data_IF_677553966113
#
_entry.id   IF_677553966113
#
_cell.length_a   1.000
_cell.length_b   1.000
_cell.length_c   1.000
_cell.angle_alpha   90.00
_cell.angle_beta   90.00
_cell.angle_gamma   90.00
#
_symmetry.space_group_name_H-M   'P 1'
#
loop_
_entity.id
_entity.type
_entity.pdbx_description
1 polymer ?
#
# COMPACT_ATOMS: atom_id res chain seq x y z
N UNK A 1 0.28 -15.23 27.64
CA UNK A 1 1.03 -14.54 27.35
C UNK A 1 0.71 -15.19 25.71
N UNK A 2 0.03 -14.66 24.78
CA UNK A 2 -0.67 -15.31 23.26
C UNK A 2 0.75 -14.49 22.57
N UNK A 3 0.87 -15.25 21.72
CA UNK A 3 2.20 -14.56 20.55
C UNK A 3 1.31 -13.78 19.77
N UNK A 4 1.63 -12.29 19.84
CA UNK A 4 0.98 -11.56 18.58
C UNK A 4 0.71 -12.47 17.44
N UNK A 5 -0.26 -12.36 17.01
CA UNK A 5 -0.66 -13.29 15.35
C UNK A 5 0.32 -12.44 14.34
N UNK A 6 0.80 -12.81 13.58
CA UNK A 6 1.71 -12.22 12.19
C UNK A 6 0.86 -11.22 11.11
N UNK A 7 1.29 -10.08 11.25
CA UNK A 7 0.66 -9.13 10.30
C UNK A 7 0.41 -8.96 8.65
N UNK A 8 1.63 -10.18 8.41
CA UNK A 8 1.48 -10.91 7.17
C UNK A 8 1.81 -12.01 7.03
N UNK A 9 0.42 -12.67 6.33
CA UNK A 9 0.31 -13.91 5.71
C UNK A 9 1.17 -14.63 4.61
N UNK A 10 2.54 -15.64 4.50
CA UNK A 10 3.13 -15.28 3.67
C UNK A 10 2.76 -16.05 2.66
N UNK A 11 2.73 -15.76 1.15
CA UNK A 11 2.79 -16.74 -0.15
C UNK A 11 3.97 -17.21 -0.72
N UNK A 12 3.84 -18.71 -1.20
CA UNK A 12 4.75 -19.20 -1.14
C UNK A 12 4.64 -19.72 -2.63
N UNK A 13 3.93 -19.06 -3.35
CA UNK A 13 3.35 -19.01 -4.90
C UNK A 13 3.39 -17.83 -5.46
N UNK A 14 3.81 -17.99 -6.53
CA UNK A 14 3.94 -16.71 -7.95
C UNK A 14 1.78 -17.03 -8.36
N UNK A 15 1.59 -15.97 -8.14
CA UNK A 15 0.04 -15.61 -8.67
C UNK A 15 -0.27 -15.80 -9.72
N UNK A 16 0.42 -16.07 -10.43
CA UNK A 16 0.08 -16.13 -11.92
C UNK A 16 0.64 -17.39 -12.75
N UNK A 17 1.65 -18.06 -12.39
CA UNK A 17 2.57 -19.22 -12.55
C UNK A 17 2.46 -20.41 -12.15
N UNK A 18 2.14 -19.76 -10.69
CA UNK A 18 2.31 -21.15 -9.15
C UNK A 18 3.50 -21.65 -9.08
N UNK A 19 4.69 -20.74 -9.92
CA UNK A 19 6.08 -21.31 -9.47
C UNK A 19 6.30 -20.78 -8.16
N UNK A 20 7.19 -21.55 -7.23
CA UNK A 20 7.97 -21.03 -6.28
C UNK A 20 9.05 -20.29 -6.04
N UNK A 21 10.10 -20.43 -6.56
CA UNK A 21 11.00 -19.57 -6.79
C UNK A 21 10.90 -18.24 -6.99
N UNK A 22 10.66 -17.24 -6.12
CA UNK A 22 10.22 -16.28 -5.67
C UNK A 22 11.47 -15.30 -5.12
N UNK A 23 12.05 -14.07 -5.55
CA UNK A 23 13.54 -13.62 -5.12
C UNK A 23 12.80 -12.12 -5.24
N UNK A 24 13.33 -11.82 -3.62
CA UNK A 24 12.97 -10.04 -3.19
C UNK A 24 13.59 -8.94 -4.37
N UNK A 25 13.02 -8.45 -5.03
CA UNK A 25 13.74 -7.30 -5.87
C UNK A 25 13.50 -5.78 -5.24
N UNK A 26 12.28 -5.64 -4.36
CA UNK A 26 12.25 -4.19 -4.03
C UNK A 26 11.73 -4.05 -2.02
N UNK A 27 11.57 -3.53 -1.24
CA UNK A 27 10.91 -3.47 -0.08
C UNK A 27 10.19 -2.61 0.23
N UNK A 28 8.30 -2.63 0.17
CA UNK A 28 7.23 -1.88 0.11
C UNK A 28 7.47 -1.15 1.43
N UNK A 29 7.14 -0.28 1.89
CA UNK A 29 6.60 0.69 3.58
C UNK A 29 5.11 0.60 3.16
N UNK A 30 4.55 0.27 4.30
CA UNK A 30 3.47 0.60 4.48
C UNK A 30 3.10 2.25 5.07
N UNK A 31 2.23 3.01 4.57
CA UNK A 31 1.86 4.07 5.17
C UNK A 31 0.60 4.30 5.25
N UNK A 32 -0.23 3.95 6.61
CA UNK A 32 -1.72 4.76 6.96
C UNK A 32 -1.55 5.24 7.77
N UNK A 33 -0.47 6.11 8.27
CA UNK A 33 -0.89 7.06 9.48
C UNK A 33 -2.22 8.02 9.32
N UNK A 34 -2.45 8.51 8.25
CA UNK A 34 -4.18 9.34 7.49
C UNK A 34 -5.54 8.40 8.38
N UNK A 35 -5.22 7.26 8.53
CA UNK A 35 -5.99 6.14 9.06
C UNK A 35 -6.35 6.31 10.52
N UNK A 36 -5.42 7.13 11.05
CA UNK A 36 -4.88 6.74 12.74
C UNK A 36 -6.35 6.48 13.39
N UNK A 37 -7.59 7.85 13.34
CA UNK A 37 -8.84 8.07 13.15
C UNK A 37 -9.82 7.77 13.02
N UNK A 38 -10.23 6.86 11.64
CA UNK A 38 -10.46 5.87 10.95
C UNK A 38 -10.76 4.89 11.35
N UNK A 39 -9.92 3.82 11.11
CA UNK A 39 -9.35 2.90 11.19
C UNK A 39 -7.77 2.72 11.56
N UNK A 40 -8.12 2.65 13.34
CA UNK A 40 -6.99 2.29 13.78
C UNK A 40 -6.40 0.63 13.88
N UNK A 41 -7.29 -0.31 13.06
CA UNK A 41 -6.26 -1.27 13.20
C UNK A 41 -5.47 -1.47 11.31
N UNK A 42 -6.01 -0.92 10.22
CA UNK A 42 -5.06 -0.47 9.45
C UNK A 42 -4.07 0.53 9.36
N UNK A 43 -4.42 1.95 10.56
CA UNK A 43 -3.11 2.64 10.78
C UNK A 43 -2.22 1.47 11.35
N UNK A 44 -1.95 0.73 12.32
CA UNK A 44 -1.14 -0.14 12.72
C UNK A 44 0.22 -0.65 11.45
N UNK A 45 -0.39 -0.36 10.32
CA UNK A 45 0.15 -1.39 9.35
C UNK A 45 1.65 -0.07 9.06
N UNK A 46 1.13 1.15 9.08
CA UNK A 46 2.17 2.20 9.40
C UNK A 46 3.76 1.71 9.60
N UNK A 47 4.78 1.88 8.85
CA UNK A 47 6.18 1.75 8.75
C UNK A 47 6.42 0.52 8.66
N UNK A 48 5.49 -0.54 8.63
CA UNK A 48 5.75 -1.91 8.03
C UNK A 48 6.14 -2.22 6.81
N UNK A 49 7.14 -2.90 6.94
CA UNK A 49 7.82 -3.35 5.59
C UNK A 49 7.47 -4.84 5.38
N UNK A 50 7.08 -4.76 3.82
CA UNK A 50 7.37 -6.31 3.51
C UNK A 50 8.13 -6.29 1.57
N UNK A 51 9.13 -7.30 1.48
CA UNK A 51 9.70 -7.99 0.43
C UNK A 51 8.38 -7.42 -1.10
N UNK A 52 8.90 -6.72 -1.93
CA UNK A 52 8.09 -7.22 -3.48
C UNK A 52 9.00 -8.44 -3.71
N UNK A 53 8.61 -9.44 -4.17
CA UNK A 53 9.08 -10.43 -4.89
C UNK A 53 9.03 -10.69 -5.89
N UNK A 54 9.97 -11.39 -6.66
CA UNK A 54 9.67 -11.55 -8.77
C UNK A 54 9.62 -12.90 -8.71
N UNK A 55 8.60 -13.54 -9.30
CA UNK A 55 9.07 -14.85 -10.08
C UNK A 55 9.55 -15.33 -10.72
N UNK A 56 11.09 -16.01 -10.96
CA UNK A 56 12.10 -16.59 -11.78
C UNK A 56 11.59 -16.98 -12.76
N UNK A 57 10.17 -17.74 -13.36
CA UNK A 57 9.60 -18.93 -14.25
C UNK A 57 9.34 -17.77 -15.30
N UNK A 58 8.45 -16.61 -14.52
CA UNK A 58 7.53 -15.50 -15.62
C UNK A 58 7.92 -14.31 -15.48
N UNK A 59 8.57 -13.72 -14.09
CA UNK A 59 8.68 -12.45 -14.54
C UNK A 59 7.87 -11.61 -13.39
N UNK A 60 6.75 -12.16 -13.25
CA UNK A 60 5.33 -11.30 -12.40
C UNK A 60 6.20 -10.50 -10.40
N UNK A 61 5.63 -9.51 -10.49
CA UNK A 61 6.12 -9.02 -9.18
C UNK A 61 5.17 -9.06 -8.57
N UNK A 62 4.90 -9.84 -7.04
CA UNK A 62 4.03 -9.48 -6.16
C UNK A 62 4.76 -9.31 -4.88
N UNK A 63 3.89 -9.10 -3.81
CA UNK A 63 4.53 -8.97 -2.09
C UNK A 63 4.90 -10.57 -1.69
N UNK A 64 5.69 -10.46 -0.68
CA UNK A 64 6.23 -11.76 -0.12
C UNK A 64 4.85 -11.95 0.82
N UNK A 65 3.84 -11.36 1.08
CA UNK A 65 2.91 -12.14 2.01
C UNK A 65 1.26 -11.23 1.81
N UNK A 66 0.53 -11.43 2.50
CA UNK A 66 -0.77 -10.72 2.32
C UNK A 66 -1.01 -10.08 3.83
N UNK A 67 -1.74 -8.79 4.35
CA UNK A 67 -1.84 -8.24 5.49
C UNK A 67 -3.15 -9.24 5.86
N UNK A 68 -2.90 -9.76 7.41
CA UNK A 68 -3.84 -10.78 8.07
C UNK A 68 -5.11 -9.99 8.26
N UNK A 69 -5.22 -8.11 8.21
CA UNK A 69 -6.32 -7.73 8.79
C UNK A 69 -7.51 -8.59 7.90
N UNK A 70 -8.83 -8.65 8.06
CA UNK A 70 -10.11 -8.86 8.21
C UNK A 70 -10.26 -8.01 6.65
N UNK A 71 -10.78 -7.96 6.11
CA UNK A 71 -10.88 -6.80 4.89
C UNK A 71 -9.94 -6.10 4.40
N UNK A 72 -8.57 -6.54 4.52
CA UNK A 72 -7.32 -4.91 4.50
C UNK A 72 -7.68 -4.49 3.35
N UNK A 73 -8.15 -4.62 1.58
CA UNK A 73 -8.17 -3.96 0.80
C UNK A 73 -9.48 -3.31 0.54
N UNK A 74 -10.70 -3.84 1.05
CA UNK A 74 -11.71 -2.76 1.48
C UNK A 74 -11.30 -1.89 2.35
N UNK A 75 -11.01 -1.65 3.48
CA UNK A 75 -10.18 -0.71 4.39
C UNK A 75 -9.70 -0.19 4.00
N UNK A 76 -8.42 0.06 2.98
CA UNK A 76 -7.48 0.62 2.52
C UNK A 76 -8.22 1.74 1.23
N UNK A 77 -9.32 0.85 0.46
CA UNK A 77 -9.58 1.62 -1.00
C UNK A 77 -11.34 2.64 -0.29
N UNK A 78 -11.73 2.59 1.45
CA UNK A 78 -12.52 2.94 1.59
C UNK A 78 -12.63 4.17 1.98
N UNK A 79 -12.05 5.21 0.49
CA UNK A 79 -11.61 6.71 0.88
C UNK A 79 -12.68 7.44 1.48
N UNK A 80 -12.45 7.46 2.56
CA UNK A 80 -13.98 8.63 3.18
C UNK A 80 -13.36 10.06 3.73
N UNK A 81 -13.07 10.61 2.48
CA UNK A 81 -12.81 12.10 2.58
C UNK A 81 -13.50 12.73 3.03
N UNK A 82 -13.26 13.73 4.13
CA UNK A 82 -14.05 14.85 4.72
C UNK A 82 -14.42 15.62 3.65
N UNK A 83 -15.93 16.38 3.51
CA UNK A 83 -15.84 17.61 2.57
C UNK A 83 -14.87 18.53 2.91
N UNK A 84 -14.84 18.61 3.72
CA UNK A 84 -13.74 19.98 4.06
C UNK A 84 -11.93 19.35 3.89
N UNK A 85 -11.83 18.52 3.84
CA UNK A 85 -10.29 17.88 3.45
C UNK A 85 -10.51 17.72 1.46
N UNK A 86 -11.29 17.51 0.85
CA UNK A 86 -11.43 17.94 -0.24
C UNK A 86 -11.84 19.20 -0.65
N UNK A 87 -12.16 20.32 -0.07
CA UNK A 87 -12.61 21.63 -0.37
C UNK A 87 -11.40 22.62 -0.06
N UNK A 88 -10.50 22.13 0.94
CA UNK A 88 -8.94 22.45 0.91
C UNK A 88 -8.42 21.88 0.25
N UNK A 89 -7.80 20.67 -0.57
CA UNK A 89 -7.12 20.40 -1.28
C UNK A 89 -7.86 20.87 -2.84
N UNK A 90 -9.39 21.18 -3.09
CA UNK A 90 -9.10 21.52 -4.38
C UNK A 90 -8.65 23.22 -4.15
N UNK A 91 -8.64 24.12 -3.24
CA UNK A 91 -8.41 25.09 -2.79
C UNK A 91 -6.63 25.12 -2.90
N UNK A 92 -6.39 24.24 -2.90
CA UNK A 92 -4.82 24.20 -2.68
C UNK A 92 -3.66 24.59 -3.86
N UNK A 93 -3.35 26.19 -3.96
CA UNK A 93 -2.50 26.15 -4.85
C UNK A 93 -1.06 25.71 -5.37
N UNK A 94 -0.85 24.34 -5.17
CA UNK A 94 0.68 23.70 -4.93
C UNK A 94 -0.09 23.14 -6.51
N UNK A 95 -0.99 22.57 -6.84
CA UNK A 95 -1.52 22.68 -8.49
C UNK A 95 -1.43 23.17 -9.30
N UNK A 96 -1.53 24.71 -8.97
CA UNK A 96 -0.93 25.48 -10.13
C UNK A 96 0.20 25.46 -10.49
N UNK A 97 1.06 25.69 -9.60
CA UNK A 97 2.57 25.23 -9.35
C UNK A 97 3.60 24.24 -10.59
N UNK A 98 2.39 22.91 -10.27
CA UNK A 98 2.79 21.71 -10.87
C UNK A 98 1.98 21.87 -12.60
N UNK A 99 1.17 22.72 -12.88
CA UNK A 99 0.53 22.59 -13.97
C UNK A 99 1.36 23.72 -14.92
N UNK A 100 2.01 25.23 -14.51
CA UNK A 100 2.46 25.39 -15.18
C UNK A 100 3.94 24.89 -14.92
N UNK A 101 4.28 24.34 -14.21
CA UNK A 101 5.82 23.82 -14.40
C UNK A 101 5.72 22.98 -15.49
N UNK A 102 4.83 22.30 -15.58
CA UNK A 102 4.69 20.90 -16.46
C UNK A 102 4.37 21.53 -18.19
N UNK A 103 3.34 22.13 -18.10
CA UNK A 103 2.84 22.67 -19.48
C UNK A 103 3.98 23.84 -19.74
N UNK A 104 4.71 24.99 -18.93
CA UNK A 104 5.72 25.77 -19.88
C UNK A 104 6.93 24.93 -20.41
N UNK A 105 7.24 23.54 -19.50
CA UNK A 105 7.91 23.09 -20.54
C UNK A 105 7.58 22.52 -21.15
N UNK A 106 6.51 22.05 -22.09
CA UNK A 106 6.10 21.78 -23.30
C UNK A 106 6.09 23.20 -24.63
#
# INVERSE_FOLDING_TARGET
MTADAPMFAPLDRCWICGGRTLRPVHRLLFEFSIYRNQDPELAAYTDQRLDLVRCRTCGFSQPAGLPTLPGYFARMYDQRWSTEWMAREYASGYKDLIFHTVLDLL
#
